data_IF_164340329142
#
_entry.id   IF_164340329142
#
_cell.length_a   1.000
_cell.length_b   1.000
_cell.length_c   1.000
_cell.angle_alpha   90.00
_cell.angle_beta   90.00
_cell.angle_gamma   90.00
#
_symmetry.space_group_name_H-M   'P 1'
#
loop_
_entity.id
_entity.type
_entity.pdbx_description
1 polymer ?
#
# COMPACT_ATOMS: atom_id res chain seq x y z
N UNK A 1 21.21 16.52 -2.92
CA UNK A 1 20.93 15.75 -1.49
C UNK A 1 19.41 16.36 -0.91
N UNK A 2 19.33 17.48 -0.72
CA UNK A 2 18.02 18.03 0.11
C UNK A 2 16.90 17.61 -0.49
N UNK A 3 16.17 17.86 -2.06
CA UNK A 3 15.34 17.49 -2.83
C UNK A 3 15.22 15.36 -2.47
N UNK A 4 16.43 14.77 -2.08
CA UNK A 4 14.97 13.33 -2.37
C UNK A 4 15.45 13.02 -0.86
N UNK A 5 15.90 13.72 0.65
CA UNK A 5 15.40 13.83 1.78
C UNK A 5 14.11 13.95 2.01
N UNK A 6 13.39 15.42 1.28
CA UNK A 6 12.28 16.01 1.44
C UNK A 6 11.44 14.72 0.54
N UNK A 7 11.84 14.33 -0.39
CA UNK A 7 10.82 12.92 -1.36
C UNK A 7 10.67 12.40 -0.79
N UNK A 8 11.74 11.40 0.16
CA UNK A 8 11.53 10.02 0.50
C UNK A 8 10.65 9.88 1.48
N UNK A 9 9.71 11.07 2.65
CA UNK A 9 8.89 10.06 3.13
C UNK A 9 7.39 10.38 2.00
N UNK A 10 7.04 11.32 1.43
CA UNK A 10 5.87 11.30 1.11
C UNK A 10 5.69 10.45 -0.21
N UNK A 11 7.25 9.70 -0.80
CA UNK A 11 6.99 9.06 -1.88
C UNK A 11 6.54 7.51 -1.38
N UNK A 12 7.15 7.31 -0.39
CA UNK A 12 7.25 5.75 0.95
C UNK A 12 5.59 5.67 1.53
N UNK A 13 4.53 7.14 1.27
CA UNK A 13 3.61 6.56 1.49
C UNK A 13 2.76 6.20 0.50
N UNK A 14 2.77 7.29 -0.68
CA UNK A 14 2.67 6.84 -1.69
C UNK A 14 2.16 5.71 -1.89
N UNK A 15 3.66 5.30 -2.08
CA UNK A 15 3.97 3.78 -2.62
C UNK A 15 2.94 2.77 -1.48
N UNK A 16 2.70 3.06 -0.60
CA UNK A 16 1.82 2.06 0.61
C UNK A 16 0.27 2.05 0.13
N UNK A 17 0.18 3.54 -0.04
CA UNK A 17 -1.37 3.32 -0.90
C UNK A 17 -2.03 3.38 -1.87
N UNK A 18 -0.89 2.97 -3.19
CA UNK A 18 -0.80 1.87 -4.05
C UNK A 18 -0.71 0.65 -3.75
N UNK A 19 -0.29 0.05 -2.55
CA UNK A 19 -0.18 -1.17 -2.37
C UNK A 19 -1.30 -1.38 -1.86
N UNK A 20 -2.15 -0.74 -1.10
CA UNK A 20 -3.35 -1.18 -0.32
C UNK A 20 -4.45 -0.76 -1.49
N UNK A 21 -4.12 0.07 -2.25
CA UNK A 21 -5.05 -0.20 -3.75
C UNK A 21 -5.35 -1.38 -4.52
N UNK A 22 -4.14 -1.40 -4.74
CA UNK A 22 -4.00 -3.00 -5.36
C UNK A 22 -4.43 -4.24 -4.74
N UNK A 23 -4.18 -4.51 -3.42
CA UNK A 23 -4.62 -5.61 -2.59
C UNK A 23 -5.34 -5.60 -2.63
N UNK A 24 -6.92 -3.80 -2.34
CA UNK A 24 -8.06 -4.01 -2.32
C UNK A 24 -8.72 -4.56 -3.82
N UNK A 25 -8.00 -4.15 -4.48
CA UNK A 25 -8.44 -4.50 -6.13
C UNK A 25 -9.07 -6.14 -6.44
N UNK A 26 -7.74 -6.55 -6.08
CA UNK A 26 -7.15 -7.87 -6.48
C UNK A 26 -8.21 -8.56 -5.82
N UNK A 27 -8.56 -8.42 -4.31
CA UNK A 27 -9.51 -9.38 -3.11
C UNK A 27 -11.12 -8.60 -3.72
N UNK A 28 -11.25 -7.28 -4.43
CA UNK A 28 -12.88 -7.21 -4.68
C UNK A 28 -13.07 -7.73 -6.24
N UNK A 29 -12.10 -7.99 -7.11
CA UNK A 29 -12.17 -9.08 -8.29
C UNK A 29 -12.53 -10.12 -7.72
N UNK A 30 -11.19 -10.86 -6.88
CA UNK A 30 -12.27 -11.97 -6.30
C UNK A 30 -13.15 -12.05 -5.72
N UNK A 31 -14.11 -11.42 -4.91
CA UNK A 31 -15.39 -11.07 -4.66
C UNK A 31 -16.41 -10.96 -5.37
N UNK A 32 -16.09 -10.77 -7.02
CA UNK A 32 -17.06 -10.44 -8.04
C UNK A 32 -17.64 -8.81 -8.12
N UNK A 33 -16.59 -8.32 -7.24
CA UNK A 33 -17.23 -6.67 -7.17
C UNK A 33 -16.10 -5.82 -8.12
N UNK A 34 -16.90 -5.41 -9.06
CA UNK A 34 -16.46 -4.45 -9.94
C UNK A 34 -15.41 -3.04 -9.15
N UNK A 35 -14.18 -2.70 -9.16
CA UNK A 35 -13.52 -1.79 -8.54
C UNK A 35 -12.73 -0.90 -9.91
N UNK A 36 -12.81 -0.10 -9.28
CA UNK A 36 -11.99 1.59 -9.89
C UNK A 36 -11.83 2.33 -8.93
N UNK A 37 -10.31 2.76 -9.31
CA UNK A 37 -9.96 3.96 -8.10
C UNK A 37 -9.73 4.91 -9.02
N UNK A 38 -9.49 6.04 -8.11
CA UNK A 38 -8.93 7.38 -8.87
C UNK A 38 -8.19 7.81 -7.42
N UNK A 39 -6.77 7.68 -7.15
CA UNK A 39 -5.80 7.33 -5.86
C UNK A 39 -6.63 6.96 -5.11
N UNK A 40 -6.80 7.65 -3.59
CA UNK A 40 -7.69 7.22 -2.22
C UNK A 40 -8.86 6.86 -2.63
N UNK A 41 -9.72 7.67 -3.79
CA UNK A 41 -11.22 7.24 -3.78
C UNK A 41 -11.50 6.03 -4.71
N UNK A 42 -12.15 4.82 -4.14
CA UNK A 42 -12.71 3.46 -4.16
C UNK A 42 -14.02 3.57 -4.98
N UNK A 43 -14.26 3.08 -6.18
CA UNK A 43 -15.61 3.01 -6.62
C UNK A 43 -15.88 1.97 -6.79
N UNK A 44 -17.30 1.20 -6.80
CA UNK A 44 -17.80 0.16 -7.18
C UNK A 44 -19.66 0.80 -7.41
N UNK A 45 -20.19 -0.62 -7.72
CA UNK A 45 -21.84 -0.42 -7.84
C UNK A 45 -22.45 -0.10 -6.72
N UNK A 46 -23.64 0.68 -6.52
CA UNK A 46 -24.21 0.79 -5.33
C UNK A 46 -24.60 -0.20 -4.38
N UNK A 47 -24.66 -1.34 -5.40
CA UNK A 47 -25.33 -2.83 -4.39
C UNK A 47 -24.03 -3.03 -4.00
N UNK A 48 -23.02 -2.95 -4.21
CA UNK A 48 -21.57 -4.00 -3.62
C UNK A 48 -20.08 -3.02 -2.70
N UNK A 49 -21.08 -1.48 -2.33
CA UNK A 49 -20.20 -0.87 -1.60
C UNK A 49 -19.86 -0.79 0.12
N UNK A 50 -20.73 -2.03 0.26
CA UNK A 50 -20.28 -3.04 1.38
C UNK A 50 -19.72 -3.81 1.71
N UNK A 51 -19.36 -4.77 0.57
CA UNK A 51 -18.51 -5.50 0.34
C UNK A 51 -17.00 -5.37 -0.10
N UNK A 52 -17.06 -3.87 -1.06
CA UNK A 52 -15.78 -3.21 -1.06
C UNK A 52 -15.36 -2.35 0.20
N UNK A 53 -16.37 -1.83 1.07
CA UNK A 53 -16.22 -1.59 2.18
C UNK A 53 -15.23 -2.54 3.29
N UNK A 54 -15.75 -3.73 3.28
CA UNK A 54 -15.30 -4.60 4.26
C UNK A 54 -13.97 -5.03 3.66
N UNK A 55 -13.75 -5.11 2.80
CA UNK A 55 -12.51 -5.25 1.58
C UNK A 55 -11.25 -4.59 1.93
N UNK A 56 -11.52 -3.82 1.81
CA UNK A 56 -10.55 -2.32 1.75
C UNK A 56 -10.29 -2.12 3.59
N UNK A 57 -10.86 -2.40 4.27
CA UNK A 57 -10.57 -2.45 6.07
C UNK A 57 -9.27 -3.70 6.44
N UNK A 58 -9.66 -4.48 5.72
CA UNK A 58 -9.27 -6.10 5.99
C UNK A 58 -7.95 -5.53 5.32
N UNK A 59 -7.62 -5.03 3.95
CA UNK A 59 -6.19 -5.11 3.34
C UNK A 59 -5.72 -3.98 4.24
N UNK A 60 -6.54 -2.94 4.67
CA UNK A 60 -5.79 -1.99 5.29
C UNK A 60 -4.83 -2.44 6.43
N UNK A 61 -5.57 -3.41 7.22
CA UNK A 61 -5.17 -4.01 8.42
C UNK A 61 -3.90 -5.01 8.28
N UNK A 62 -4.15 -6.14 6.97
CA UNK A 62 -3.05 -6.75 6.60
C UNK A 62 -2.21 -5.75 6.13
N UNK A 63 -2.04 -4.95 5.50
CA UNK A 63 -0.80 -4.21 4.69
C UNK A 63 0.02 -3.95 6.35
N UNK A 64 -0.65 -3.11 7.14
CA UNK A 64 -0.22 -2.63 8.47
C UNK A 64 0.27 -3.82 9.41
N UNK A 65 -0.53 -4.90 9.27
CA UNK A 65 0.24 -6.07 10.17
C UNK A 65 1.55 -6.34 9.92
N UNK A 66 1.83 -5.86 8.87
CA UNK A 66 3.25 -6.19 8.68
C UNK A 66 4.26 -5.19 9.04
N UNK A 67 5.36 -5.57 9.35
CA UNK A 67 6.39 -4.89 9.78
C UNK A 67 7.22 -4.18 8.93
N UNK A 68 6.85 -3.42 8.41
CA UNK A 68 6.96 -2.40 7.06
C UNK A 68 7.96 -1.76 7.15
N UNK A 69 7.99 -0.76 8.46
CA UNK A 69 9.41 -0.30 8.80
C UNK A 69 10.73 -0.99 9.09
N UNK A 70 10.46 -2.18 9.89
CA UNK A 70 11.24 -3.00 10.05
C UNK A 70 12.11 -3.69 8.65
N UNK A 71 11.79 -3.78 7.93
CA UNK A 71 11.82 -4.47 6.50
C UNK A 71 12.53 -3.52 5.44
N UNK A 72 11.95 -2.09 5.37
CA UNK A 72 12.25 -1.06 4.90
C UNK A 72 13.89 -0.40 5.26
N UNK A 73 13.87 -0.64 7.65
CA UNK A 73 15.02 -0.44 7.39
C UNK A 73 16.24 -1.12 7.36
N UNK A 74 15.96 -2.88 7.51
CA UNK A 74 16.98 -4.30 6.70
C UNK A 74 16.66 -3.87 5.09
N UNK A 75 16.21 -3.83 4.63
CA UNK A 75 16.66 -3.33 3.27
C UNK A 75 17.83 -2.09 2.88
N UNK A 76 17.09 -0.93 3.34
CA UNK A 76 18.10 -0.06 3.04
C UNK A 76 19.50 -0.46 4.31
N UNK A 77 19.64 -1.29 5.05
CA UNK A 77 20.67 -1.28 5.41
C UNK A 77 21.57 -2.39 4.78
N UNK A 78 21.30 -3.69 4.55
CA UNK A 78 21.55 -4.08 3.25
C UNK A 78 21.80 -4.15 1.97
N UNK A 79 21.19 -2.84 1.51
CA UNK A 79 21.63 -2.38 0.24
C UNK A 79 22.30 -0.81 0.30
N UNK A 80 22.80 -0.43 1.52
CA UNK A 80 23.28 0.54 1.17
C UNK A 80 24.52 0.91 2.61
N UNK A 81 24.69 -0.57 3.10
CA UNK A 81 25.70 -0.21 3.96
C UNK A 81 27.07 -1.00 3.20
N UNK A 82 28.07 -0.23 3.82
CA UNK A 82 29.79 -0.26 3.07
C UNK A 82 29.86 -2.00 4.07
N UNK A 83 30.22 -3.15 3.32
CA UNK A 83 30.94 -3.60 3.96
C UNK A 83 32.17 -3.43 4.09
N UNK A 84 32.94 -3.43 5.36
CA UNK A 84 34.23 -2.61 5.68
C UNK A 84 35.01 -4.52 5.21
N UNK A 85 35.98 -4.46 4.28
CA UNK A 85 36.20 -5.34 3.97
C UNK A 85 38.32 -4.79 4.34
#
# INVERSE_FOLDING_TARGET
MMKQKNAFPPNFIHSLDSSHMMLTSLHCERAGVTFVSVHDCYWTHPSTVHIMNKICREQFVALHSEPILQDLSNFLADKYSYKEG
#
